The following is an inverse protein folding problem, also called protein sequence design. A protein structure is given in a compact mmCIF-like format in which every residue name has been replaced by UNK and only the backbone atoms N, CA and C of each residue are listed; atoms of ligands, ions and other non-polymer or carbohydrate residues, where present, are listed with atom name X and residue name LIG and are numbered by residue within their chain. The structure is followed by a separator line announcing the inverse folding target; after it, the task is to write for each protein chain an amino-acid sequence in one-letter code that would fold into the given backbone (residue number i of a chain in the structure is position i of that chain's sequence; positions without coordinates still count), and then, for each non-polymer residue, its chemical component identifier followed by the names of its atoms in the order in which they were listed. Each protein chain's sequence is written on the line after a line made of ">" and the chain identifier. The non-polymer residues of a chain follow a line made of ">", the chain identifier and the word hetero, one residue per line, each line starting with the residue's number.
data_IF_042196226339
#
_entry.id   IF_042196226339
#
_cell.length_a   1.000
_cell.length_b   1.000
_cell.length_c   1.000
_cell.angle_alpha   90.00
_cell.angle_beta   90.00
_cell.angle_gamma   90.00
#
_symmetry.space_group_name_H-M   'P 1'
#
loop_
_entity.id
_entity.type
_entity.pdbx_description
1 polymer ?
#
# COMPACT_ATOMS: atom_id res chain seq x y z
N UNK A 1 12.89 6.04 9.20
CA UNK A 1 11.44 6.26 9.77
C UNK A 1 10.22 6.84 8.54
N UNK A 2 11.28 8.02 7.39
CA UNK A 2 10.39 8.11 6.84
C UNK A 2 9.69 6.94 5.85
N UNK A 3 10.85 6.06 5.32
CA UNK A 3 10.47 4.73 4.59
C UNK A 3 9.45 4.27 5.23
N UNK A 4 9.76 4.19 6.33
CA UNK A 4 8.46 3.37 7.24
C UNK A 4 7.07 3.77 7.18
N UNK A 5 7.20 4.90 7.29
CA UNK A 5 6.00 6.00 6.78
C UNK A 5 5.21 5.93 5.51
N UNK A 6 5.93 5.77 4.30
CA UNK A 6 5.87 5.65 3.15
C UNK A 6 5.15 4.43 2.64
N UNK A 7 5.76 2.93 3.31
CA UNK A 7 5.23 1.98 3.07
C UNK A 7 4.27 1.01 3.84
N UNK A 8 3.65 1.94 5.25
CA UNK A 8 2.97 1.27 6.17
C UNK A 8 2.05 2.10 5.47
N UNK A 9 1.74 3.32 4.89
CA UNK A 9 0.79 3.90 4.03
C UNK A 9 0.47 3.36 2.93
N UNK A 10 1.25 2.95 2.01
CA UNK A 10 0.75 2.61 0.93
C UNK A 10 0.06 1.01 0.93
N UNK A 11 0.54 0.42 2.30
CA UNK A 11 -0.74 -0.94 2.76
C UNK A 11 -1.53 -0.78 2.88
N UNK A 12 -1.71 0.14 3.35
CA UNK A 12 -3.00 1.07 4.32
C UNK A 12 -4.43 1.10 2.74
N UNK A 13 -3.68 1.81 2.02
CA UNK A 13 -4.44 2.21 0.86
C UNK A 13 -4.53 0.88 -0.05
N UNK A 14 -4.05 -0.47 -0.03
CA UNK A 14 -4.60 -1.33 -0.67
C UNK A 14 -5.08 -1.92 -0.24
N UNK A 15 -5.49 -1.61 0.95
CA UNK A 15 -6.59 -2.55 2.33
C UNK A 15 -7.74 -2.72 1.42
N UNK A 16 -8.28 -1.33 1.38
CA UNK A 16 -9.56 -0.91 0.63
C UNK A 16 -9.18 0.14 -0.64
N UNK A 17 -10.59 -0.15 -0.75
CA UNK A 17 -10.71 1.00 -2.65
C UNK A 17 -10.17 2.29 -1.71
N UNK A 18 -10.76 2.99 -0.44
CA UNK A 18 -10.61 4.22 -0.48
C UNK A 18 -10.54 4.05 0.93
N UNK A 19 -9.32 4.85 1.38
CA UNK A 19 -8.92 4.86 3.50
C UNK A 19 -8.63 6.52 3.84
N UNK A 20 -9.84 6.80 4.50
CA UNK A 20 -10.00 8.10 5.15
C UNK A 20 -8.59 8.72 5.34
N UNK A 21 -8.17 10.13 5.11
CA UNK A 21 -6.73 10.39 5.14
C UNK A 21 -6.85 10.44 7.20
N UNK A 22 -7.57 11.26 7.68
CA UNK A 22 -7.85 10.72 9.09
C UNK A 22 -7.40 9.83 10.08
N UNK A 23 -8.13 8.67 8.95
CA UNK A 23 -7.73 7.33 9.74
C UNK A 23 -6.03 7.14 9.71
N UNK A 24 -5.56 7.06 8.51
CA UNK A 24 -4.30 7.01 8.39
C UNK A 24 -3.26 8.22 9.59
N UNK A 25 -3.94 9.51 9.44
CA UNK A 25 -2.90 10.43 10.28
C UNK A 25 -3.03 9.79 11.59
N UNK A 26 -4.40 9.55 12.22
CA UNK A 26 -4.24 8.85 13.85
C UNK A 26 -3.71 7.22 13.93
N UNK A 27 -2.96 7.00 12.74
CA UNK A 27 -2.94 5.20 12.73
C UNK A 27 -1.19 5.83 13.19
N UNK A 28 -0.52 6.47 12.30
CA UNK A 28 0.64 7.01 12.54
C UNK A 28 1.28 8.00 13.15
N UNK A 29 -0.35 8.53 14.05
CA UNK A 29 0.63 10.12 15.08
C UNK A 29 1.07 11.19 14.23
N UNK A 30 0.66 11.56 12.93
CA UNK A 30 0.77 12.45 12.09
C UNK A 30 -0.43 13.16 12.06
N UNK A 31 -0.08 14.67 11.29
CA UNK A 31 -1.46 14.93 10.66
C UNK A 31 -1.63 14.80 9.33
N UNK A 32 -2.82 15.04 9.26
CA UNK A 32 -3.35 14.95 7.18
C UNK A 32 -2.74 15.21 6.63
N UNK A 33 -2.26 16.85 7.25
CA UNK A 33 -1.37 17.65 6.08
C UNK A 33 0.32 16.75 5.50
N UNK A 34 0.29 16.00 6.64
CA UNK A 34 1.83 14.93 6.48
C UNK A 34 1.03 14.03 5.63
N UNK A 35 -0.01 13.04 5.95
CA UNK A 35 -0.44 12.08 4.62
C UNK A 35 -0.44 12.30 3.46
N UNK A 36 -0.77 13.84 3.15
CA UNK A 36 -0.73 13.92 1.70
C UNK A 36 0.13 14.39 1.17
N UNK A 37 1.40 14.96 2.19
CA UNK A 37 2.68 14.92 1.47
C UNK A 37 3.23 13.85 1.63
N UNK A 38 3.26 12.41 1.90
CA UNK A 38 3.61 11.37 1.69
C UNK A 38 3.02 10.53 1.29
N UNK A 39 1.50 11.10 0.24
CA UNK A 39 0.53 10.82 -0.68
C UNK A 39 1.03 11.00 -1.72
N UNK A 40 1.91 12.63 -1.96
CA UNK A 40 2.55 13.08 -3.18
C UNK A 40 3.95 12.12 -3.24
N UNK A 41 4.77 11.71 -2.46
CA UNK A 41 5.49 10.92 -2.43
C UNK A 41 4.89 9.20 -3.41
N UNK A 42 4.22 9.01 -2.93
CA UNK A 42 3.91 7.94 -3.45
C UNK A 42 3.50 7.81 -4.91
N UNK A 43 3.00 9.38 -5.52
CA UNK A 43 2.75 9.40 -6.86
C UNK A 43 3.93 9.59 -7.64
N UNK A 44 5.21 10.67 -6.92
CA UNK A 44 6.33 10.96 -7.47
C UNK A 44 7.17 9.48 -8.04
N UNK A 45 6.40 8.35 -6.64
CA UNK A 45 7.76 7.35 -6.89
C UNK A 45 6.99 6.19 -8.32
N UNK A 46 5.72 6.52 -8.68
CA UNK A 46 4.87 6.31 -9.81
C UNK A 46 3.47 5.24 -9.63
N UNK A 47 3.11 5.38 -7.81
CA UNK A 47 1.78 4.90 -7.50
C UNK A 47 1.38 5.91 -7.76
N UNK A 48 -0.22 5.66 -8.63
CA UNK A 48 -1.20 6.26 -8.96
C UNK A 48 -2.09 6.87 -7.72
N UNK A 49 -2.40 7.52 -7.47
CA UNK A 49 -3.50 7.72 -6.05
C UNK A 49 -4.73 8.26 -6.67
N UNK A 50 -5.63 7.75 -5.80
CA UNK A 50 -7.32 8.32 -6.15
C UNK A 50 -7.55 9.12 -4.91
N UNK A 51 -7.99 10.48 -4.91
CA UNK A 51 -8.33 10.85 -4.13
C UNK A 51 -10.27 11.02 -4.17
N UNK A 52 -11.32 10.70 -3.02
CA UNK A 52 -12.49 10.63 -3.38
C UNK A 52 -13.02 11.96 -2.46
N UNK A 53 -13.46 12.98 -3.04
CA UNK A 53 -13.84 13.82 -2.16
C UNK A 53 -14.63 13.06 -1.15
N UNK A 54 -15.56 14.11 -0.38
CA UNK A 54 -16.90 14.25 0.67
C UNK A 54 -16.48 13.59 1.75
N UNK A 55 -17.90 13.35 2.48
CA UNK A 55 -18.26 12.79 3.51
C UNK A 55 -17.72 11.59 4.08
N UNK A 56 -17.81 10.77 2.92
CA UNK A 56 -17.03 9.14 2.69
C UNK A 56 -16.43 8.80 1.93
N UNK A 57 -15.53 10.40 1.26
CA UNK A 57 -14.33 10.39 0.83
C UNK A 57 -13.02 9.31 1.31
N UNK A 58 -11.98 9.50 1.06
CA UNK A 58 -10.42 9.36 0.98
C UNK A 58 -9.58 9.15 0.30
N UNK A 59 -8.48 8.42 0.65
CA UNK A 59 -7.68 8.08 -0.35
C UNK A 59 -7.57 6.43 -1.08
N UNK A 60 -7.39 6.66 -2.07
CA UNK A 60 -7.09 5.19 -2.83
C UNK A 60 -5.99 5.47 -3.75
N UNK A 61 -5.36 3.38 -4.19
CA UNK A 61 -4.91 3.73 -5.80
C UNK A 61 -5.51 3.16 -6.82
N UNK A 62 -5.41 3.60 -7.43
CA UNK A 62 -6.37 3.42 -9.40
C UNK A 62 -6.20 1.64 -9.10
N UNK A 63 -7.89 1.74 -9.28
CA UNK A 63 -7.83 0.22 -9.65
C UNK A 63 -7.23 -0.58 -10.76
N UNK A 64 -6.21 0.38 -11.50
CA UNK A 64 -6.22 -0.42 -12.77
C UNK A 64 -4.71 -0.72 -12.37
N UNK A 65 -3.98 -0.06 -11.55
CA UNK A 65 -2.66 0.04 -10.93
C UNK A 65 -2.46 -1.18 -11.04
N UNK A 66 -0.96 -1.77 -11.38
CA UNK A 66 -0.76 -3.05 -10.96
C UNK A 66 0.69 -2.86 -10.69
N UNK A 67 1.38 -3.25 -9.59
CA UNK A 67 2.94 -2.73 -9.12
C UNK A 67 3.88 -4.26 -9.78
N UNK A 68 4.24 -3.52 -11.23
CA UNK A 68 5.31 -4.18 -11.60
C UNK A 68 6.53 -4.63 -10.65
N UNK A 69 7.06 -6.12 -10.89
CA UNK A 69 7.88 -6.35 -9.57
C UNK A 69 8.47 -7.23 -10.83
N UNK A 70 8.80 -7.29 -11.86
CA UNK A 70 9.26 -7.80 -12.86
C UNK A 70 11.09 -8.13 -12.66
N UNK A 71 11.28 -6.16 -12.52
CA UNK A 71 12.73 -5.62 -11.90
C UNK A 71 13.56 -6.26 -11.29
N UNK A 72 12.20 -6.85 -9.98
CA UNK A 72 12.92 -7.48 -8.33
C UNK A 72 13.73 -8.60 -8.73
N UNK A 73 14.63 -9.03 -8.03
CA UNK A 73 15.66 -10.05 -7.86
C UNK A 73 14.44 -10.86 -6.85
N UNK A 74 14.83 -12.48 -6.98
CA UNK A 74 13.33 -13.07 -6.45
C UNK A 74 14.19 -13.46 -5.02
N UNK A 75 15.08 -12.64 -4.22
CA UNK A 75 15.65 -12.31 -3.43
C UNK A 75 14.74 -11.05 -2.84
N UNK A 76 14.64 -10.22 -3.39
CA UNK A 76 13.20 -8.91 -3.10
C UNK A 76 12.29 -9.06 -3.25
N UNK A 77 12.19 -10.08 -3.60
CA UNK A 77 10.98 -10.29 -3.72
C UNK A 77 10.52 -11.29 -2.40
N UNK A 78 11.14 -12.41 -1.98
CA UNK A 78 10.42 -13.01 -0.91
C UNK A 78 10.82 -11.62 0.49
N UNK A 79 11.46 -10.90 0.17
CA UNK A 79 11.88 -9.86 1.22
C UNK A 79 10.67 -8.73 1.74
N UNK A 80 9.87 -8.50 0.29
CA UNK A 80 8.32 -7.71 0.02
C UNK A 80 7.67 -8.77 0.62
N UNK A 81 7.36 -9.74 0.53
CA UNK A 81 6.66 -10.47 0.87
C UNK A 81 6.36 -11.57 2.37
N UNK A 82 8.00 -11.50 3.04
CA UNK A 82 8.14 -11.75 4.37
C UNK A 82 7.72 -10.29 5.31
N UNK A 83 7.56 -8.87 4.66
CA UNK A 83 7.05 -7.59 5.34
C UNK A 83 5.99 -7.55 5.30
N UNK A 84 4.94 -8.07 4.45
CA UNK A 84 3.57 -8.01 3.85
C UNK A 84 3.34 -9.13 5.00
N UNK A 85 3.41 -10.03 4.65
CA UNK A 85 3.11 -11.33 6.13
C UNK A 85 3.28 -10.77 7.68
N UNK A 86 4.37 -9.97 8.12
CA UNK A 86 4.74 -10.21 9.23
C UNK A 86 4.03 -8.95 9.99
N UNK A 87 3.34 -8.16 8.98
CA UNK A 87 2.89 -6.88 9.21
C UNK A 87 1.14 -7.08 9.52
N UNK A 88 0.77 -8.59 8.75
CA UNK A 88 -0.64 -9.12 8.85
C UNK A 88 -0.73 -10.51 8.97
N UNK A 89 -0.08 -10.80 9.91
CA UNK A 89 -0.30 -12.62 10.68
C UNK A 89 -1.31 -12.45 10.96
N UNK A 90 -1.99 -14.11 10.22
CA UNK A 90 -3.14 -14.48 10.53
C UNK A 90 -4.32 -13.33 9.81
N UNK A 91 -3.86 -12.22 9.06
CA UNK A 91 -4.67 -11.83 8.20
C UNK A 91 -5.30 -12.60 6.78
N UNK A 92 -5.31 -13.70 5.93
CA UNK A 92 -4.90 -14.14 5.12
C UNK A 92 -5.97 -13.53 4.10
N UNK A 93 -7.45 -13.14 4.39
CA UNK A 93 -7.79 -12.21 3.55
C UNK A 93 -7.32 -11.05 2.60
N UNK A 94 -6.84 -10.71 4.27
CA UNK A 94 -6.04 -9.02 3.74
C UNK A 94 -4.77 -9.49 3.05
N UNK A 95 -3.92 -10.53 3.25
CA UNK A 95 -3.06 -10.94 2.39
C UNK A 95 -3.21 -11.20 1.07
N UNK A 96 -4.53 -12.06 0.79
CA UNK A 96 -4.69 -12.22 -0.40
C UNK A 96 -5.88 -10.73 -1.17
N UNK A 97 -5.55 -10.38 -0.69
CA UNK A 97 -5.93 -8.90 -1.35
C UNK A 97 -5.42 -7.59 -1.78
N UNK A 98 -4.03 -7.81 -0.52
CA UNK A 98 -2.86 -7.25 -0.94
C UNK A 98 -1.88 -7.70 -2.10
N UNK A 99 -2.19 -8.91 -2.40
CA UNK A 99 -1.38 -9.68 -2.96
C UNK A 99 -2.13 -9.78 -4.65
N UNK A 100 -3.50 -9.57 -4.34
CA UNK A 100 -3.72 -9.09 -5.71
C UNK A 100 -3.56 -7.95 -6.45
N UNK A 101 -3.50 -6.72 -5.75
CA UNK A 101 -3.38 -5.32 -5.72
C UNK A 101 -1.89 -5.17 -6.14
N UNK A 102 -1.03 -5.69 -5.93
CA UNK A 102 -0.04 -5.79 -5.96
C UNK A 102 0.57 -6.71 -7.33
N UNK A 103 -0.41 -7.46 -7.59
CA UNK A 103 0.12 -8.46 -8.70
C UNK A 103 1.12 -9.35 -7.90
N UNK A 104 1.22 -9.43 -6.94
CA UNK A 104 2.35 -10.63 -6.33
C UNK A 104 2.07 -11.86 -6.60
N UNK A 105 1.21 -12.47 -7.41
CA UNK A 105 0.82 -13.93 -7.76
C UNK A 105 2.29 -14.58 -7.67
N UNK A 106 3.54 -13.87 -8.30
CA UNK A 106 4.55 -14.43 -8.65
C UNK A 106 5.37 -15.31 -7.19
N UNK A 107 4.66 -15.02 -6.08
CA UNK A 107 5.13 -15.51 -4.51
C UNK A 107 4.44 -16.86 -4.68
N UNK A 108 3.27 -17.27 -5.59
CA UNK A 108 2.80 -18.76 -5.15
C UNK A 108 3.24 -19.55 -6.94
N UNK A 109 3.41 -18.75 -7.22
CA UNK A 109 3.61 -19.62 -9.16
C UNK A 109 5.34 -19.21 -9.55
N UNK A 110 6.31 -18.16 -9.53
CA UNK A 110 7.57 -18.11 -9.67
C UNK A 110 8.26 -18.31 -8.49
N UNK A 111 7.91 -18.20 -7.26
CA UNK A 111 8.99 -18.26 -5.96
C UNK A 111 8.69 -19.73 -5.45
#
# INVERSE_FOLDING_TARGET
>A
MKQYLLLGILLELLKKEKVPAKYIADKYEISTRTVYRYITDLEIAGVPTVTYPGKNGGIGVDKRFKFETSFLTNEEKIFIKNAITQNYKNESDLISSINNKLNLWFFSKRI
#
